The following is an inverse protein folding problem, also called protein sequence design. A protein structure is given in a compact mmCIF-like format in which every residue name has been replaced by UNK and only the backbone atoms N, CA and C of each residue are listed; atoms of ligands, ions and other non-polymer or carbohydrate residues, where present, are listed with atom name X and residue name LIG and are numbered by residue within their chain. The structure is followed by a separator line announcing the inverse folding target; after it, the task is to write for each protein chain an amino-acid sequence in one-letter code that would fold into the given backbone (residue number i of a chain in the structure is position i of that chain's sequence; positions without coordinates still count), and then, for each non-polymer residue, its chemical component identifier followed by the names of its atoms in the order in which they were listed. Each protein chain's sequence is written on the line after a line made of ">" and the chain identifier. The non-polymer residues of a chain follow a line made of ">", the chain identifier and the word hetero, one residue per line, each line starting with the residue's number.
data_IF_803312377927
#
_entry.id   IF_803312377927
#
_cell.length_a   1.000
_cell.length_b   1.000
_cell.length_c   1.000
_cell.angle_alpha   90.00
_cell.angle_beta   90.00
_cell.angle_gamma   90.00
#
_symmetry.space_group_name_H-M   'P 1'
#
loop_
_entity.id
_entity.type
_entity.pdbx_description
1 polymer ?
#
# COMPACT_ATOMS: atom_id res chain seq x y z
N UNK A 1 18.68 -35.13 -5.64
CA UNK A 1 18.39 -36.59 -6.21
C UNK A 1 19.22 -36.60 -7.50
N UNK A 2 18.59 -38.01 -8.05
CA UNK A 2 19.94 -38.88 -9.07
C UNK A 2 20.58 -38.68 -10.41
N UNK A 3 20.03 -37.38 -10.79
CA UNK A 3 20.18 -36.35 -12.02
C UNK A 3 21.54 -35.87 -11.77
N UNK A 4 22.35 -35.70 -10.91
CA UNK A 4 23.36 -34.74 -10.89
C UNK A 4 24.08 -33.69 -11.27
N UNK A 5 22.76 -33.04 -11.68
CA UNK A 5 22.34 -31.56 -11.67
C UNK A 5 21.36 -31.84 -10.17
N UNK A 6 22.62 -30.91 -9.46
CA UNK A 6 21.77 -30.66 -8.13
C UNK A 6 20.90 -29.04 -8.39
N UNK A 7 19.91 -29.19 -8.51
CA UNK A 7 18.71 -28.39 -8.60
C UNK A 7 19.25 -27.57 -7.12
N UNK A 8 20.51 -27.25 -7.16
CA UNK A 8 21.19 -26.16 -5.66
C UNK A 8 19.64 -25.06 -5.95
N UNK A 9 18.92 -25.31 -4.24
CA UNK A 9 18.29 -24.28 -4.27
C UNK A 9 19.02 -22.74 -4.15
N UNK A 10 18.45 -21.95 -5.13
CA UNK A 10 19.28 -20.48 -5.25
C UNK A 10 19.49 -20.51 -3.49
N UNK A 11 18.82 -20.39 -2.64
CA UNK A 11 19.55 -20.45 -0.98
C UNK A 11 20.08 -21.18 -0.81
N UNK A 12 20.66 -22.28 -1.25
CA UNK A 12 22.05 -23.56 -1.08
C UNK A 12 23.29 -22.46 -1.19
N UNK A 13 23.08 -21.30 -2.36
CA UNK A 13 24.08 -21.36 -2.95
C UNK A 13 24.88 -19.60 -2.33
N UNK A 14 23.91 -19.34 -1.24
CA UNK A 14 24.26 -17.75 -0.63
C UNK A 14 25.49 -17.89 0.10
N UNK A 15 26.51 -16.68 -0.31
CA UNK A 15 27.45 -16.47 0.24
C UNK A 15 27.09 -15.97 2.13
N UNK A 16 28.75 -16.47 2.95
CA UNK A 16 28.62 -16.28 4.06
C UNK A 16 27.90 -14.87 4.64
N UNK A 17 27.89 -13.71 3.71
CA UNK A 17 27.14 -12.42 4.22
C UNK A 17 26.00 -12.23 3.28
N UNK A 18 25.16 -12.94 3.08
CA UNK A 18 23.98 -13.36 2.17
C UNK A 18 23.01 -14.06 3.25
N UNK A 19 21.88 -13.89 2.94
CA UNK A 19 20.33 -14.64 3.40
C UNK A 19 19.41 -14.90 2.29
N UNK A 20 18.99 -15.72 2.69
CA UNK A 20 17.90 -16.36 1.43
C UNK A 20 16.97 -15.51 1.45
N UNK A 21 16.18 -14.92 0.54
CA UNK A 21 14.99 -14.35 0.36
C UNK A 21 14.43 -15.08 -0.96
N UNK A 22 13.05 -15.34 -0.02
CA UNK A 22 11.82 -16.19 -0.80
C UNK A 22 10.58 -15.35 -1.03
N UNK A 23 10.39 -14.63 -2.51
CA UNK A 23 8.96 -14.00 -2.48
C UNK A 23 8.03 -14.99 -3.21
N UNK A 24 6.95 -14.61 -2.94
CA UNK A 24 5.62 -15.77 -3.33
C UNK A 24 5.59 -15.85 -5.11
N UNK A 25 6.23 -15.15 -5.39
CA UNK A 25 5.47 -14.44 -7.38
C UNK A 25 6.96 -14.35 -8.01
N UNK A 26 8.48 -14.33 -7.03
CA UNK A 26 9.50 -13.86 -7.73
C UNK A 26 10.16 -15.31 -7.03
N UNK A 27 11.23 -15.71 -8.02
CA UNK A 27 12.58 -16.41 -7.57
C UNK A 27 13.29 -16.29 -6.51
N UNK A 28 13.62 -17.42 -5.77
CA UNK A 28 14.47 -16.86 -4.74
C UNK A 28 15.60 -16.35 -4.56
N UNK A 29 16.39 -15.26 -3.70
CA UNK A 29 17.15 -14.62 -4.40
C UNK A 29 18.53 -14.39 -3.02
N UNK A 30 19.22 -14.39 -3.51
CA UNK A 30 20.59 -14.14 -1.87
C UNK A 30 20.67 -12.66 -1.81
N UNK A 31 20.27 -12.11 -0.91
CA UNK A 31 20.12 -10.70 -0.47
C UNK A 31 21.70 -10.12 0.94
N UNK A 32 21.77 -9.54 0.43
CA UNK A 32 22.93 -8.88 1.59
C UNK A 32 21.83 -8.60 3.45
N UNK A 33 23.55 -9.36 3.76
CA UNK A 33 22.95 -8.63 5.18
C UNK A 33 22.54 -7.39 5.79
N UNK A 34 23.52 -6.74 4.95
CA UNK A 34 23.40 -5.40 5.13
C UNK A 34 22.23 -4.62 5.04
N UNK A 35 21.53 -5.02 3.98
CA UNK A 35 20.45 -4.92 2.85
C UNK A 35 18.84 -5.62 3.91
N UNK A 36 18.96 -6.55 4.71
CA UNK A 36 17.93 -7.23 5.29
C UNK A 36 17.94 -6.58 6.82
N UNK A 37 16.81 -5.71 6.67
CA UNK A 37 16.55 -5.11 8.05
C UNK A 37 16.71 -5.94 9.24
N UNK A 38 16.83 -5.57 10.53
CA UNK A 38 16.71 -6.14 11.60
C UNK A 38 15.06 -7.00 11.68
N UNK A 39 14.35 -6.51 11.25
CA UNK A 39 12.60 -7.11 11.66
C UNK A 39 12.61 -7.95 10.30
N UNK A 40 13.35 -7.84 9.17
CA UNK A 40 13.15 -8.69 8.49
C UNK A 40 14.27 -10.18 8.44
N UNK A 41 15.02 -9.78 9.05
CA UNK A 41 15.77 -11.69 9.94
C UNK A 41 14.91 -12.12 10.40
N UNK A 42 15.09 -13.51 9.59
CA UNK A 42 14.29 -14.96 10.61
C UNK A 42 15.12 -16.10 10.20
N UNK A 43 15.52 -16.31 11.05
CA UNK A 43 16.95 -17.19 11.42
C UNK A 43 17.76 -17.18 10.51
N UNK A 44 18.08 -18.29 9.26
CA UNK A 44 18.93 -17.99 8.17
C UNK A 44 18.49 -17.60 7.24
N UNK A 45 17.02 -16.53 6.80
CA UNK A 45 16.37 -15.94 6.18
C UNK A 45 15.91 -14.40 5.96
N UNK A 46 16.39 -13.85 4.69
CA UNK A 46 15.79 -12.13 4.73
C UNK A 46 14.20 -12.50 4.68
N UNK A 47 12.95 -12.20 5.20
CA UNK A 47 11.98 -12.11 5.05
C UNK A 47 11.37 -11.36 3.56
N UNK A 48 10.88 -11.78 2.75
CA UNK A 48 10.40 -10.62 1.45
C UNK A 48 10.24 -9.57 1.82
N UNK A 49 10.17 -8.25 0.84
CA UNK A 49 9.73 -6.71 1.71
C UNK A 49 8.32 -6.71 2.13
N UNK A 50 8.00 -5.73 2.44
CA UNK A 50 6.63 -6.04 3.10
C UNK A 50 6.05 -7.46 4.88
N UNK A 51 6.91 -8.02 4.62
CA UNK A 51 6.53 -9.25 5.46
C UNK A 51 7.73 -9.06 6.50
N UNK A 52 7.52 -9.78 8.03
CA UNK A 52 8.19 -10.19 8.85
C UNK A 52 8.39 -11.05 9.88
N UNK A 53 9.23 -11.44 10.70
CA UNK A 53 9.65 -12.63 11.17
C UNK A 53 8.72 -12.89 11.78
N UNK A 54 8.06 -14.15 12.60
CA UNK A 54 7.57 -14.58 13.89
C UNK A 54 8.44 -15.10 14.13
N UNK A 55 9.10 -14.76 15.67
CA UNK A 55 10.28 -15.02 16.48
C UNK A 55 10.22 -16.02 17.26
N UNK A 56 9.00 -16.91 16.93
CA UNK A 56 8.51 -17.81 17.63
C UNK A 56 8.39 -19.25 16.85
N UNK A 57 8.26 -18.87 15.62
CA UNK A 57 8.40 -19.89 14.64
C UNK A 57 9.56 -20.27 13.75
N UNK A 58 10.29 -18.90 13.93
CA UNK A 58 11.61 -18.56 12.84
C UNK A 58 10.86 -19.00 11.64
N UNK A 59 9.85 -18.55 11.47
CA UNK A 59 9.44 -18.27 10.10
C UNK A 59 8.78 -17.11 9.68
N UNK A 60 9.85 -16.80 8.13
CA UNK A 60 9.05 -15.31 7.57
C UNK A 60 6.82 -15.86 7.49
N UNK A 61 6.58 -14.72 8.26
CA UNK A 61 5.22 -14.64 7.66
C UNK A 61 4.44 -13.40 7.05
N UNK A 62 3.96 -13.24 5.91
CA UNK A 62 3.59 -12.43 5.00
C UNK A 62 1.93 -12.17 5.76
N UNK A 63 2.19 -10.87 5.36
CA UNK A 63 0.52 -10.27 5.41
C UNK A 63 -0.52 -10.47 4.81
N UNK A 64 -1.65 -10.45 4.72
CA UNK A 64 -2.84 -10.08 3.87
C UNK A 64 -3.34 -8.74 4.07
N UNK A 65 -3.27 -8.43 2.75
CA UNK A 65 -3.81 -6.42 2.42
C UNK A 65 -5.15 -6.83 1.53
N UNK A 66 -6.01 -6.12 2.10
CA UNK A 66 -7.88 -6.02 2.00
C UNK A 66 -7.72 -4.71 2.14
N UNK A 67 -8.83 -4.32 1.05
CA UNK A 67 -9.33 -2.39 0.84
C UNK A 67 -11.14 -3.12 1.92
N UNK A 68 -10.99 -2.26 2.93
CA UNK A 68 -12.32 -2.22 3.70
C UNK A 68 -13.51 -1.83 2.94
N UNK A 69 -14.42 -2.18 2.25
CA UNK A 69 -15.34 -1.57 1.74
C UNK A 69 -16.69 -0.74 2.37
N UNK A 70 -16.55 -0.96 3.65
CA UNK A 70 -17.81 -0.54 4.57
C UNK A 70 -17.69 0.57 4.98
N UNK A 71 -16.24 1.32 4.86
CA UNK A 71 -16.43 3.22 4.79
C UNK A 71 -16.48 3.51 3.70
N UNK A 72 -16.71 3.24 2.74
CA UNK A 72 -16.72 4.00 1.23
C UNK A 72 -18.05 4.82 0.85
N UNK A 73 -19.05 3.79 1.08
CA UNK A 73 -20.31 4.64 1.06
C UNK A 73 -20.55 5.50 2.17
N UNK A 74 -20.16 5.20 3.26
CA UNK A 74 -20.79 6.76 4.39
C UNK A 74 -20.41 7.60 4.58
N UNK A 75 -18.58 7.73 3.79
CA UNK A 75 -17.55 8.42 3.79
C UNK A 75 -17.87 9.34 2.66
N UNK A 76 -18.41 9.01 1.78
CA UNK A 76 -18.22 9.80 -0.02
C UNK A 76 -18.95 10.76 0.06
N UNK A 77 -17.80 12.03 0.01
CA UNK A 77 -18.69 13.41 -0.40
C UNK A 77 -18.17 13.77 -2.14
N UNK A 78 -18.78 15.03 -2.47
CA UNK A 78 -18.32 15.91 -3.39
C UNK A 78 -18.39 17.03 -3.42
N UNK A 79 -17.73 17.36 -3.46
CA UNK A 79 -17.04 19.23 -3.28
C UNK A 79 -16.45 19.92 -4.45
N UNK A 80 -16.73 21.09 -4.51
CA UNK A 80 -16.22 21.76 -5.26
C UNK A 80 -14.87 22.67 -4.17
N UNK A 81 -13.49 22.35 -4.61
CA UNK A 81 -12.41 22.77 -3.63
C UNK A 81 -11.69 23.77 -4.73
N UNK A 82 -11.53 24.85 -4.08
CA UNK A 82 -10.58 25.74 -4.96
C UNK A 82 -9.30 25.20 -4.56
N UNK A 83 -8.64 24.77 -5.49
CA UNK A 83 -7.43 24.46 -5.23
C UNK A 83 -6.13 25.42 -5.26
N UNK A 84 -5.31 26.17 -4.35
CA UNK A 84 -3.81 26.73 -4.42
C UNK A 84 -3.00 26.26 -5.90
N UNK A 85 -2.30 27.11 -6.00
CA UNK A 85 -1.24 26.58 -7.25
C UNK A 85 0.14 26.32 -5.99
N UNK A 86 0.26 26.25 -4.96
CA UNK A 86 1.31 25.83 -3.98
C UNK A 86 0.43 24.73 -2.87
N UNK A 87 -0.83 24.56 -3.54
CA UNK A 87 -1.66 23.67 -2.44
C UNK A 87 -1.09 22.19 -2.77
N UNK A 88 -1.08 21.37 -1.85
CA UNK A 88 -0.85 20.31 -1.33
C UNK A 88 -1.32 19.15 -2.73
N UNK A 89 -2.75 18.94 -3.21
CA UNK A 89 -3.17 18.38 -4.09
C UNK A 89 -2.43 18.66 -5.18
N UNK A 90 -1.62 19.64 -5.39
CA UNK A 90 -0.87 19.91 -6.81
C UNK A 90 0.56 19.49 -6.47
N UNK A 91 0.88 19.46 -5.48
CA UNK A 91 2.33 18.87 -5.12
C UNK A 91 2.55 17.47 -5.09
N UNK A 92 1.45 16.57 -4.65
CA UNK A 92 1.70 15.48 -4.35
C UNK A 92 0.58 14.68 -5.82
N UNK A 93 0.47 15.45 -7.16
CA UNK A 93 0.18 15.27 -8.07
C UNK A 93 -1.44 14.63 -8.36
N UNK A 94 -2.04 14.42 -6.81
CA UNK A 94 -3.69 14.10 -7.03
C UNK A 94 -4.42 15.24 -7.69
N UNK A 95 -4.60 16.53 -8.40
CA UNK A 95 -4.92 17.14 -9.18
C UNK A 95 -3.76 17.62 -10.46
N UNK A 96 -4.42 17.76 -11.66
CA UNK A 96 -3.67 17.77 -12.81
C UNK A 96 -2.92 19.30 -12.79
N UNK A 97 -3.69 20.03 -11.94
CA UNK A 97 -3.43 21.52 -12.22
C UNK A 97 -4.43 22.36 -10.65
N UNK A 98 -4.05 23.71 -10.18
CA UNK A 98 -5.06 24.11 -9.35
C UNK A 98 -6.16 24.94 -9.74
N UNK A 99 -6.87 25.93 -8.92
CA UNK A 99 -8.40 26.05 -9.24
C UNK A 99 -9.55 25.62 -8.63
N UNK A 100 -10.68 25.88 -9.37
CA UNK A 100 -12.00 24.99 -8.99
C UNK A 100 -11.74 23.65 -8.98
N UNK A 101 -12.03 22.58 -8.23
CA UNK A 101 -12.22 21.11 -8.43
C UNK A 101 -13.34 20.52 -8.12
N UNK A 102 -13.95 19.77 -8.70
CA UNK A 102 -14.63 18.74 -8.10
C UNK A 102 -14.39 17.67 -7.28
N UNK A 103 -14.42 17.08 -6.36
CA UNK A 103 -13.27 16.33 -5.65
C UNK A 103 -14.37 15.42 -4.93
N UNK A 104 -13.93 14.01 -5.56
CA UNK A 104 -14.92 13.12 -4.86
C UNK A 104 -13.95 12.35 -3.73
N UNK A 105 -14.35 12.71 -2.86
CA UNK A 105 -13.76 12.32 -1.25
C UNK A 105 -14.74 10.87 -0.61
N UNK A 106 -13.17 10.29 -0.47
CA UNK A 106 -13.88 9.14 0.59
C UNK A 106 -12.55 9.00 1.76
N UNK A 107 -12.97 7.85 2.48
CA UNK A 107 -11.97 7.40 3.74
C UNK A 107 -11.56 5.80 2.59
N UNK A 108 -10.36 5.55 2.65
CA UNK A 108 -9.67 4.38 2.08
C UNK A 108 -9.49 3.91 3.41
N UNK A 109 -9.81 2.44 3.66
CA UNK A 109 -9.48 1.37 4.40
C UNK A 109 -8.43 0.47 4.47
N UNK A 110 -7.35 0.35 4.28
CA UNK A 110 -6.62 -0.79 4.12
C UNK A 110 -6.64 -1.85 5.47
N UNK A 111 -6.27 -3.03 5.20
CA UNK A 111 -7.19 -4.07 6.91
C UNK A 111 -5.77 -5.32 6.14
N UNK A 112 -5.35 -5.50 7.33
CA UNK A 112 -4.42 -6.79 7.37
C UNK A 112 -5.50 -7.92 8.00
N UNK A 113 -6.07 -8.72 7.26
CA UNK A 113 -6.81 -10.40 7.85
C UNK A 113 -5.89 -11.28 7.83
N UNK A 114 -4.60 -11.12 7.63
CA UNK A 114 -3.36 -12.15 7.47
C UNK A 114 -3.20 -12.20 8.44
N UNK A 115 -1.80 -13.54 8.63
CA UNK A 115 -1.36 -13.48 10.05
C UNK A 115 -0.17 -13.58 10.44
N UNK A 116 0.67 -12.83 9.10
CA UNK A 116 1.92 -11.88 9.33
C UNK A 116 1.75 -10.34 9.24
N UNK A 117 2.22 -9.62 9.53
CA UNK A 117 2.53 -7.64 9.57
C UNK A 117 2.84 -7.74 8.45
N UNK A 118 2.31 -6.72 7.98
CA UNK A 118 2.71 -5.64 6.57
C UNK A 118 3.91 -5.16 7.64
N UNK A 119 5.32 -4.94 7.44
CA UNK A 119 6.38 -3.90 7.85
C UNK A 119 7.03 -3.27 6.83
N UNK A 120 7.00 -1.99 6.89
CA UNK A 120 7.49 -0.97 5.99
C UNK A 120 9.08 -0.47 6.70
N UNK A 121 9.30 -0.74 7.86
CA UNK A 121 10.40 -0.06 8.67
C UNK A 121 10.43 0.88 9.38
N UNK A 122 11.50 1.24 9.32
CA UNK A 122 12.13 2.98 9.48
C UNK A 122 12.59 3.93 7.99
N UNK A 123 11.62 4.70 8.06
CA UNK A 123 11.73 5.50 6.44
C UNK A 123 12.79 6.39 6.73
N UNK A 124 13.20 6.90 7.83
CA UNK A 124 14.50 7.28 8.16
C UNK A 124 16.23 6.75 7.78
N UNK A 125 16.23 5.46 7.74
CA UNK A 125 17.18 4.63 7.44
C UNK A 125 17.39 4.82 5.71
N UNK A 126 18.70 5.05 5.51
CA UNK A 126 19.38 5.46 4.31
C UNK A 126 19.05 3.87 3.50
N UNK A 127 18.87 2.66 4.04
CA UNK A 127 18.94 1.50 3.12
C UNK A 127 17.31 1.58 2.68
N UNK A 128 16.37 2.01 3.05
CA UNK A 128 14.65 2.40 2.69
C UNK A 128 14.82 3.32 1.49
N UNK A 129 15.60 3.31 0.67
CA UNK A 129 16.21 4.58 -0.76
C UNK A 129 15.02 4.02 -1.53
N UNK A 130 13.77 3.94 -1.61
CA UNK A 130 13.08 3.78 -2.96
C UNK A 130 11.79 3.98 -3.22
N UNK A 131 10.70 3.14 -3.20
CA UNK A 131 9.42 3.71 -2.81
C UNK A 131 8.65 4.33 -2.01
N UNK A 132 9.35 4.98 -1.00
CA UNK A 132 9.35 5.97 0.32
C UNK A 132 9.71 7.17 -0.06
N UNK A 133 9.02 8.25 0.23
CA UNK A 133 8.82 9.40 -0.19
C UNK A 133 8.77 10.18 1.27
N UNK A 134 9.13 10.70 1.92
CA UNK A 134 8.92 11.93 2.87
C UNK A 134 8.04 13.00 2.23
N UNK A 135 6.84 13.18 2.38
CA UNK A 135 6.17 14.16 2.11
C UNK A 135 5.68 15.54 2.71
N UNK A 136 6.04 16.38 2.31
CA UNK A 136 6.13 17.55 3.24
C UNK A 136 4.65 18.29 3.40
N UNK A 137 3.44 17.74 3.37
CA UNK A 137 2.33 18.11 3.03
C UNK A 137 1.36 17.21 4.17
N UNK A 138 1.63 16.11 4.40
CA UNK A 138 1.27 15.16 5.51
C UNK A 138 2.81 14.66 6.63
N UNK A 139 3.58 15.47 6.07
CA UNK A 139 5.01 15.81 7.42
C UNK A 139 5.07 14.44 7.97
N UNK A 140 5.13 13.20 6.89
CA UNK A 140 5.25 11.89 7.37
C UNK A 140 5.57 11.29 6.21
N UNK A 141 6.07 9.95 6.30
CA UNK A 141 6.82 8.83 5.24
C UNK A 141 5.55 8.49 4.46
N UNK A 142 6.02 8.29 2.96
CA UNK A 142 5.01 7.75 2.32
C UNK A 142 5.44 6.72 1.40
N UNK A 143 5.02 5.35 1.56
CA UNK A 143 4.56 4.27 0.34
C UNK A 143 4.14 5.02 -0.87
N UNK A 144 4.80 4.33 -2.20
CA UNK A 144 4.07 5.21 -3.45
C UNK A 144 3.31 4.58 -3.77
N UNK A 145 3.65 2.98 -3.99
CA UNK A 145 2.86 1.84 -5.04
C UNK A 145 1.95 1.22 -4.30
N UNK A 146 1.24 1.80 -3.38
CA UNK A 146 0.37 1.08 -2.23
C UNK A 146 -0.94 0.72 -2.66
N UNK A 147 -1.31 1.81 -3.74
CA UNK A 147 -2.68 1.59 -4.38
C UNK A 147 -3.10 2.50 -5.47
N UNK A 148 -3.88 1.71 -6.14
CA UNK A 148 -4.46 2.64 -7.23
C UNK A 148 -6.10 2.71 -7.65
N UNK A 149 -6.37 3.79 -7.82
CA UNK A 149 -7.88 3.92 -7.74
C UNK A 149 -8.56 4.24 -9.00
N UNK A 150 -9.10 3.96 -9.77
CA UNK A 150 -9.46 4.08 -11.18
C UNK A 150 -11.23 4.34 -10.89
N UNK A 151 -11.86 5.49 -11.48
CA UNK A 151 -13.55 5.70 -11.76
C UNK A 151 -13.64 4.97 -13.78
N UNK A 152 -14.49 4.32 -13.50
CA UNK A 152 -14.60 3.82 -14.86
C UNK A 152 -16.12 4.34 -15.19
N UNK A 153 -16.69 4.45 -16.17
CA UNK A 153 -18.04 4.61 -16.97
C UNK A 153 -18.68 3.40 -17.63
N UNK A 154 -19.70 3.53 -17.67
CA UNK A 154 -20.50 2.27 -18.06
C UNK A 154 -19.86 1.58 -19.09
N UNK A 155 -19.34 1.76 -19.80
CA UNK A 155 -18.32 1.21 -21.10
C UNK A 155 -17.00 0.80 -20.25
N UNK A 156 -17.12 0.42 -19.13
CA UNK A 156 -15.64 0.12 -18.77
C UNK A 156 -14.54 0.90 -18.88
N UNK A 157 -14.45 2.53 -19.14
CA UNK A 157 -13.11 3.15 -19.80
C UNK A 157 -13.35 3.88 -18.67
N UNK A 158 -11.82 4.06 -18.48
CA UNK A 158 -11.18 4.86 -17.36
C UNK A 158 -11.92 6.03 -17.25
N UNK A 159 -12.12 6.90 -16.60
CA UNK A 159 -12.11 8.70 -16.71
C UNK A 159 -11.29 9.42 -15.42
N UNK A 160 -10.75 8.71 -14.08
CA UNK A 160 -10.15 9.42 -13.68
C UNK A 160 -9.63 8.44 -12.75
N UNK A 161 -8.11 8.19 -12.82
CA UNK A 161 -7.15 7.14 -12.09
C UNK A 161 -5.92 7.96 -11.43
N UNK A 162 -5.80 7.70 -10.25
CA UNK A 162 -5.02 8.00 -8.97
C UNK A 162 -4.03 6.61 -8.83
N UNK A 163 -2.82 7.20 -8.74
CA UNK A 163 -2.08 6.28 -8.07
C UNK A 163 -1.54 6.93 -6.92
N UNK A 164 -2.22 6.32 -5.66
CA UNK A 164 -1.65 7.01 -4.30
C UNK A 164 -0.36 7.05 -3.77
N UNK A 165 0.07 7.70 -4.16
CA UNK A 165 1.36 8.37 -3.41
C UNK A 165 1.19 8.96 -2.32
N UNK A 166 1.61 8.06 -1.19
CA UNK A 166 1.45 8.96 0.25
C UNK A 166 0.73 8.48 1.59
N UNK A 167 0.55 7.12 1.75
CA UNK A 167 -0.21 6.93 2.50
C UNK A 167 1.01 6.16 3.58
N UNK A 168 0.62 6.99 4.69
CA UNK A 168 1.04 6.57 5.94
C UNK A 168 0.23 5.47 6.66
N UNK A 169 1.09 3.92 6.53
CA UNK A 169 0.60 3.18 7.37
C UNK A 169 0.78 2.55 8.55
N UNK A 170 -0.04 2.68 9.83
CA UNK A 170 0.10 2.41 10.74
C UNK A 170 -1.62 1.78 11.31
N UNK A 171 -1.38 1.13 12.82
CA UNK A 171 -2.15 0.32 13.27
C UNK A 171 -3.17 1.83 13.90
N UNK A 172 -4.77 1.61 13.08
CA UNK A 172 -5.61 2.42 13.27
C UNK A 172 -6.39 1.07 14.12
N UNK A 173 -8.02 1.18 13.79
CA UNK A 173 -9.16 0.26 14.14
C UNK A 173 -8.46 -1.02 14.36
N UNK A 174 -9.10 -2.03 15.04
CA UNK A 174 -8.12 -3.60 15.40
C UNK A 174 -8.26 -4.06 16.81
N UNK A 175 -8.07 -5.27 16.75
CA UNK A 175 -7.51 -5.77 17.66
C UNK A 175 -6.14 -6.50 18.29
N UNK A 176 -5.35 -6.33 19.34
CA UNK A 176 -4.27 -6.96 19.37
C UNK A 176 -3.40 -6.12 20.12
N UNK A 177 -2.25 -5.93 20.19
CA UNK A 177 -1.08 -5.19 19.94
C UNK A 177 -1.22 -4.54 18.85
N UNK A 178 -0.80 -3.21 19.47
CA UNK A 178 -0.51 -2.13 18.50
C UNK A 178 1.05 -2.17 18.17
N UNK A 179 1.62 -1.90 17.11
CA UNK A 179 3.16 -2.14 17.09
C UNK A 179 3.34 -0.74 16.35
N UNK A 180 2.85 -0.38 15.36
CA UNK A 180 2.83 0.68 14.36
C UNK A 180 1.92 1.70 14.98
N UNK A 181 2.59 2.64 15.59
CA UNK A 181 1.73 3.69 16.08
C UNK A 181 2.16 5.16 15.94
N UNK A 182 2.62 5.58 14.79
CA UNK A 182 3.24 6.43 14.30
C UNK A 182 3.95 6.61 12.33
N UNK A 183 4.13 7.02 12.11
CA UNK A 183 4.55 7.05 10.36
C UNK A 183 6.44 7.41 10.21
N UNK A 184 6.92 7.33 11.20
CA UNK A 184 8.48 6.71 11.47
C UNK A 184 8.69 5.42 11.09
N UNK A 185 8.13 4.58 11.91
CA UNK A 185 8.46 3.31 11.68
C UNK A 185 6.94 2.44 11.18
N UNK A 186 6.70 2.41 9.76
CA UNK A 186 5.48 2.22 9.26
C UNK A 186 5.33 1.18 8.95
N UNK A 187 3.79 0.19 8.93
CA UNK A 187 3.62 -1.29 8.95
C UNK A 187 2.04 -0.82 9.66
N UNK A 188 1.50 -2.35 9.42
CA UNK A 188 0.35 -2.59 9.54
C UNK A 188 0.49 -3.97 10.02
N UNK A 189 -0.26 -4.48 11.51
CA UNK A 189 0.08 -5.46 12.11
C UNK A 189 -1.66 -6.52 11.58
N UNK A 190 -1.28 -7.91 12.07
CA UNK A 190 -2.25 -8.74 11.82
C UNK A 190 -3.55 -8.28 12.54
N UNK A 191 -4.53 -8.36 12.24
CA UNK A 191 -5.92 -7.94 12.79
C UNK A 191 -6.19 -6.11 12.51
N UNK A 192 -5.17 -5.70 12.27
CA UNK A 192 -5.87 -3.70 12.14
C UNK A 192 -5.97 -3.45 10.80
N UNK A 193 -6.01 -1.83 11.04
CA UNK A 193 -6.49 -1.10 9.27
C UNK A 193 -6.04 -0.20 9.86
N UNK A 194 -5.27 0.88 8.68
CA UNK A 194 -5.10 2.00 8.60
C UNK A 194 -6.36 2.68 7.55
N UNK A 195 -6.31 3.73 8.02
CA UNK A 195 -7.52 4.32 7.21
C UNK A 195 -6.90 6.01 6.52
N UNK A 196 -6.78 6.64 5.81
CA UNK A 196 -7.06 7.33 4.99
C UNK A 196 -7.89 8.42 4.99
N UNK A 197 -8.01 9.25 6.08
CA UNK A 197 -9.86 9.58 6.27
C UNK A 197 -9.78 10.61 5.02
N UNK A 198 -11.12 10.87 4.55
CA UNK A 198 -11.68 11.85 3.42
C UNK A 198 -11.28 13.12 3.53
N UNK A 199 -11.19 13.80 4.86
CA UNK A 199 -10.42 15.17 5.30
C UNK A 199 -9.05 15.65 5.07
N UNK A 200 -8.58 14.52 4.49
CA UNK A 200 -7.05 14.51 4.09
C UNK A 200 -6.70 14.91 2.86
N UNK A 201 -5.81 15.96 2.62
CA UNK A 201 -5.52 16.23 0.98
C UNK A 201 -5.22 14.93 0.09
N UNK A 202 -5.60 15.22 -0.67
CA UNK A 202 -5.34 13.89 -1.79
C UNK A 202 -6.07 12.51 -0.80
N UNK A 203 -7.23 12.81 -0.80
CA UNK A 203 -8.46 11.68 -0.38
C UNK A 203 -9.13 11.33 -0.97
N UNK A 204 -9.27 10.84 -2.28
CA UNK A 204 -10.01 11.00 -3.36
C UNK A 204 -9.76 11.42 -4.78
N UNK A 205 -10.78 11.55 -5.87
CA UNK A 205 -10.41 11.44 -7.43
C UNK A 205 -10.59 13.18 -7.22
N UNK A 206 -10.48 14.00 -8.25
CA UNK A 206 -10.70 14.33 -9.30
C UNK A 206 -11.66 14.30 -10.59
N UNK A 207 -12.52 14.62 -10.08
CA UNK A 207 -14.02 14.53 -11.36
C UNK A 207 -14.02 15.70 -11.47
N UNK A 208 -13.85 16.69 -11.73
CA UNK A 208 -14.01 17.77 -12.62
C UNK A 208 -14.01 17.36 -14.03
N UNK A 209 -15.37 17.74 -14.45
CA UNK A 209 -15.56 17.95 -15.69
C UNK A 209 -16.40 16.54 -16.23
N UNK A 210 -16.60 15.60 -15.46
CA UNK A 210 -17.40 14.64 -14.93
C UNK A 210 -18.87 14.89 -14.98
N UNK A 211 -19.81 14.26 -16.02
CA UNK A 211 -20.93 14.30 -15.70
C UNK A 211 -21.83 13.57 -14.39
N UNK A 212 -22.89 14.06 -14.19
CA UNK A 212 -23.48 13.41 -13.41
C UNK A 212 -24.11 11.99 -14.01
N UNK A 213 -24.17 10.91 -13.34
CA UNK A 213 -24.42 9.70 -13.61
C UNK A 213 -23.51 8.63 -13.02
N UNK A 214 -23.78 7.19 -13.11
CA UNK A 214 -23.52 6.16 -12.66
C UNK A 214 -21.84 5.71 -13.23
N UNK A 215 -20.95 5.54 -11.78
CA UNK A 215 -19.73 4.99 -12.39
C UNK A 215 -19.22 3.38 -11.62
N UNK A 216 -17.98 2.91 -12.08
CA UNK A 216 -17.44 1.92 -10.80
C UNK A 216 -16.32 2.46 -10.43
N UNK A 217 -16.33 2.41 -9.14
CA UNK A 217 -14.51 2.63 -8.53
C UNK A 217 -14.10 1.67 -7.86
N UNK A 218 -12.86 1.54 -9.19
CA UNK A 218 -11.96 -0.10 -9.16
C UNK A 218 -10.76 0.86 -8.10
N UNK A 219 -10.75 -0.12 -7.13
CA UNK A 219 -9.61 0.05 -6.18
C UNK A 219 -8.35 -0.89 -5.95
N UNK A 220 -7.53 -1.09 -6.33
CA UNK A 220 -6.55 -2.09 -6.71
C UNK A 220 -5.53 -1.72 -5.61
N UNK A 221 -5.32 -2.92 -4.52
CA UNK A 221 -4.17 -2.42 -3.36
C UNK A 221 -2.64 -3.35 -3.98
N UNK A 222 -1.56 -3.32 -3.52
CA UNK A 222 -0.20 -3.65 -4.35
C UNK A 222 -0.38 -3.65 -5.33
N UNK A 223 -0.70 -3.17 -7.05
CA UNK A 223 -1.07 -3.21 -7.88
C UNK A 223 0.12 -4.04 -8.94
N UNK A 224 1.23 -4.03 -7.96
CA UNK A 224 2.26 -4.05 -8.68
C UNK A 224 2.68 -5.44 -7.87
N UNK A 225 2.55 -6.10 -7.27
CA UNK A 225 2.58 -7.44 -5.82
C UNK A 225 4.18 -6.98 -5.87
N UNK A 226 4.94 -5.70 -5.41
CA UNK A 226 6.01 -5.58 -4.90
C UNK A 226 6.08 -5.62 -3.07
N UNK A 227 4.78 -5.70 -2.65
CA UNK A 227 5.01 -6.03 -1.30
C UNK A 227 4.43 -7.61 -0.97
N UNK A 228 5.06 -8.49 -0.53
CA UNK A 228 5.06 -10.06 -0.09
C UNK A 228 4.00 -10.26 0.36
N UNK A 229 2.84 -11.06 -0.22
CA UNK A 229 1.52 -11.37 0.43
C UNK A 229 0.79 -12.83 0.31
N UNK A 230 0.60 -13.18 1.27
CA UNK A 230 0.15 -14.76 1.56
C UNK A 230 -1.06 -14.69 0.53
N UNK A 231 -1.92 -14.31 -0.15
CA UNK A 231 -2.91 -13.80 -0.79
C UNK A 231 -3.12 -12.45 -1.16
N UNK A 232 -2.74 -12.79 -2.75
CA UNK A 232 -3.65 -12.12 -4.07
C UNK A 232 -4.49 -11.48 -4.67
N UNK A 233 -5.53 -12.79 -4.55
CA UNK A 233 -6.76 -12.72 -5.34
C UNK A 233 -7.94 -11.39 -4.66
N UNK A 234 -7.56 -11.38 -3.73
CA UNK A 234 -8.38 -10.28 -2.65
C UNK A 234 -8.34 -8.84 -3.00
N UNK A 235 -6.74 -8.43 -3.49
CA UNK A 235 -6.63 -6.97 -3.34
C UNK A 235 -7.35 -6.10 -4.48
N UNK A 236 -8.02 -6.30 -5.40
CA UNK A 236 -9.25 -5.98 -6.13
C UNK A 236 -10.49 -5.78 -5.22
N UNK A 237 -10.82 -4.76 -5.51
CA UNK A 237 -12.65 -4.14 -5.20
C UNK A 237 -12.91 -3.18 -6.14
N UNK A 238 -14.17 -3.25 -6.43
CA UNK A 238 -15.46 -2.69 -6.94
C UNK A 238 -16.42 -2.13 -6.82
N UNK A 239 -16.44 -0.57 -6.65
CA UNK A 239 -17.94 -0.34 -5.53
C UNK A 239 -18.38 0.78 -7.08
N UNK A 240 -19.62 0.73 -6.73
CA UNK A 240 -20.56 2.10 -7.97
C UNK A 240 -20.51 2.94 -7.27
N UNK A 241 -20.56 3.90 -7.88
CA UNK A 241 -20.53 5.46 -7.34
C UNK A 241 -21.39 6.22 -8.50
N UNK A 242 -22.33 6.87 -7.59
CA UNK A 242 -23.04 8.01 -8.51
C UNK A 242 -22.90 9.16 -8.16
N UNK A 243 -22.06 9.75 -9.17
CA UNK A 243 -21.96 11.54 -8.96
C UNK A 243 -23.18 12.11 -9.25
N UNK A 244 -23.43 12.85 -8.02
CA UNK A 244 -25.13 13.89 -8.58
C UNK A 244 -24.50 14.91 -9.35
N UNK A 245 -26.29 15.76 -10.23
CA UNK A 245 -25.55 17.27 -10.70
C UNK A 245 -24.61 17.75 -9.48
N UNK A 246 -24.19 18.84 -10.25
CA UNK A 246 -23.65 19.78 -9.48
C UNK A 246 -24.04 20.78 -8.31
#
# INVERSE_FOLDING_TARGET
>A
DANGFGDACVCDGCLAEELCQEHPLELARCISTDICQEFETCGDQCCPFGSGCDTTSDTCVLPDLTIGTGVIAPSLTFEEVDIAVDGCEVFMGCVTAPGLRRMMKLDIRVRNPGVGALVFGDIQQPEIIGNFVFDECIQSGAFTELLTMTLKDAGNVPRATRDYHGLCVLDGLGTGTQVFDDCLFMGLSPGFSSTLAADQPCAGLDVTGLAAGEYTLEMHLNPDETIAESNYDNNVVTVPITIPEP
#
